data_IF_145961316459
#
_entry.id   IF_145961316459
#
_cell.length_a   1.000
_cell.length_b   1.000
_cell.length_c   1.000
_cell.angle_alpha   90.00
_cell.angle_beta   90.00
_cell.angle_gamma   90.00
#
_symmetry.space_group_name_H-M   'P 1'
#
loop_
_entity.id
_entity.type
_entity.pdbx_description
1 polymer ?
#
# COMPACT_ATOMS: atom_id res chain seq x y z
N UNK A 1 0.70 -14.69 6.78
CA UNK A 1 0.69 -13.91 5.87
C UNK A 1 -0.71 -12.51 6.44
N UNK A 2 -0.15 -11.57 6.42
CA UNK A 2 -0.60 -10.28 6.56
C UNK A 2 -0.88 -9.78 5.24
N UNK A 3 -2.09 -8.68 5.07
CA UNK A 3 -2.26 -7.57 3.97
C UNK A 3 -2.18 -6.03 4.53
N UNK A 4 -1.53 -5.64 3.68
CA UNK A 4 -1.19 -4.34 3.62
C UNK A 4 -1.65 -3.08 3.15
N UNK A 5 -1.97 -2.08 2.71
CA UNK A 5 -2.07 -0.80 1.84
C UNK A 5 -0.61 0.44 2.30
N UNK A 6 -0.26 0.71 0.90
CA UNK A 6 1.10 1.46 1.03
C UNK A 6 0.42 2.52 0.27
N UNK A 7 0.40 4.05 0.43
CA UNK A 7 0.12 5.29 -0.05
C UNK A 7 1.67 5.94 -0.67
N UNK A 8 1.28 5.88 -1.85
CA UNK A 8 2.25 6.88 -2.97
C UNK A 8 1.79 7.70 -3.64
N UNK A 9 2.43 9.52 -4.01
CA UNK A 9 1.86 10.11 -5.01
C UNK A 9 2.69 9.32 -6.44
N UNK A 10 1.45 9.37 -7.58
CA UNK A 10 2.46 8.79 -9.12
C UNK A 10 3.38 9.97 -9.10
N UNK A 11 3.53 11.25 -8.85
CA UNK A 11 4.68 11.86 -9.45
C UNK A 11 5.90 11.44 -8.52
N UNK A 12 5.75 11.25 -7.56
CA UNK A 12 7.03 10.57 -6.99
C UNK A 12 7.57 9.38 -7.15
N UNK A 13 6.54 8.40 -7.34
CA UNK A 13 7.27 7.23 -7.42
C UNK A 13 5.67 6.04 -7.29
N UNK A 14 5.01 5.91 -8.81
CA UNK A 14 4.41 4.93 -9.28
C UNK A 14 4.29 3.37 -9.44
N UNK A 15 2.94 2.74 -9.40
CA UNK A 15 3.26 1.70 -9.83
C UNK A 15 4.05 1.41 -10.89
N UNK A 16 4.10 2.00 -12.42
CA UNK A 16 4.92 1.73 -13.11
C UNK A 16 6.48 1.71 -12.93
N UNK A 17 6.88 2.57 -11.76
CA UNK A 17 8.03 3.02 -11.71
C UNK A 17 8.58 1.43 -10.37
N UNK A 18 7.81 1.06 -9.95
CA UNK A 18 8.11 -0.32 -9.59
C UNK A 18 8.12 -1.54 -10.16
N UNK A 19 6.78 -1.45 -11.24
CA UNK A 19 7.31 -2.63 -12.34
C UNK A 19 8.22 -2.49 -13.43
N UNK A 20 8.91 -1.18 -14.00
CA UNK A 20 10.09 -1.04 -14.12
C UNK A 20 11.10 -1.48 -13.20
N UNK A 21 11.55 -1.06 -11.96
CA UNK A 21 12.42 -1.32 -11.15
C UNK A 21 12.56 -2.89 -10.58
N UNK A 22 11.49 -3.32 -10.45
CA UNK A 22 10.70 -4.84 -9.97
C UNK A 22 10.99 -4.87 -8.26
N UNK A 23 11.59 -4.22 -7.56
CA UNK A 23 11.71 -4.01 -6.15
C UNK A 23 12.18 -2.85 -6.00
N UNK A 24 11.76 -2.69 -5.42
CA UNK A 24 12.25 -0.84 -3.95
C UNK A 24 12.13 -1.04 -2.39
N UNK A 25 12.93 -0.08 -2.25
CA UNK A 25 13.13 0.17 -0.84
C UNK A 25 12.18 1.43 -0.25
N UNK A 26 10.99 0.71 0.60
CA UNK A 26 9.95 1.61 0.95
C UNK A 26 10.51 2.27 2.41
N UNK A 27 10.86 3.48 1.61
CA UNK A 27 11.35 4.74 3.06
C UNK A 27 10.63 5.90 3.21
N UNK A 28 11.22 6.65 3.90
CA UNK A 28 10.71 7.87 4.07
C UNK A 28 9.25 7.91 4.93
N UNK A 29 8.85 6.86 5.47
CA UNK A 29 7.63 6.66 6.36
C UNK A 29 8.16 8.03 7.58
N UNK A 30 7.34 8.74 7.86
CA UNK A 30 7.75 9.61 9.25
C UNK A 30 6.79 9.46 10.33
N UNK A 31 5.50 8.60 10.20
CA UNK A 31 4.53 8.43 11.22
C UNK A 31 5.33 7.29 12.03
N UNK A 32 5.12 7.69 13.20
CA UNK A 32 5.30 6.33 14.37
C UNK A 32 4.38 5.13 14.18
N UNK A 33 2.65 5.45 13.60
CA UNK A 33 2.14 4.28 13.67
C UNK A 33 2.19 3.59 12.34
N UNK A 34 2.49 4.19 11.04
CA UNK A 34 2.76 3.74 9.90
C UNK A 34 3.85 2.53 10.32
N UNK A 35 5.09 3.20 11.39
CA UNK A 35 6.72 2.63 10.97
C UNK A 35 6.17 1.44 12.25
N UNK A 36 5.19 1.50 12.88
CA UNK A 36 5.02 0.38 13.95
C UNK A 36 4.55 -0.83 12.95
N UNK A 37 3.57 -0.37 11.80
CA UNK A 37 2.92 -1.54 10.83
C UNK A 37 3.70 -1.92 9.75
N UNK A 38 4.97 -1.22 9.56
CA UNK A 38 6.30 -1.82 8.98
C UNK A 38 6.79 -2.84 8.90
N UNK A 39 6.87 -2.33 10.52
CA UNK A 39 7.89 -2.86 11.76
C UNK A 39 6.92 -4.95 11.50
N UNK A 40 5.59 -5.09 11.25
CA UNK A 40 5.12 -5.93 11.40
C UNK A 40 5.05 -6.74 10.54
N UNK A 41 5.37 -6.54 9.50
CA UNK A 41 5.60 -7.05 7.89
C UNK A 41 6.37 -7.81 7.59
N UNK A 42 5.89 -9.13 7.19
CA UNK A 42 7.23 -10.53 6.90
C UNK A 42 6.60 -10.58 5.40
N UNK A 43 7.83 -11.01 4.97
CA UNK A 43 8.54 -11.64 3.73
C UNK A 43 7.53 -12.68 2.95
N UNK A 44 6.54 -12.12 1.56
CA UNK A 44 5.85 -12.69 1.18
C UNK A 44 3.62 -12.25 1.65
N UNK A 45 4.27 -11.42 2.30
CA UNK A 45 3.20 -10.28 3.13
C UNK A 45 2.53 -9.23 1.49
N UNK A 46 0.95 -9.38 1.34
CA UNK A 46 0.73 -8.86 0.17
C UNK A 46 0.32 -7.39 0.43
N UNK A 47 0.67 -6.51 -0.25
CA UNK A 47 0.03 -4.93 -0.68
C UNK A 47 -0.24 -4.70 -1.78
N UNK A 48 -1.82 -3.77 -1.38
CA UNK A 48 -2.37 -2.57 -2.21
C UNK A 48 -1.53 -1.84 -2.32
N UNK A 49 -1.06 -1.31 -3.79
CA UNK A 49 -0.15 -0.07 -4.27
C UNK A 49 -1.18 0.70 -4.54
N UNK A 50 -1.53 2.28 -3.63
CA UNK A 50 -2.66 2.98 -3.78
C UNK A 50 -2.02 4.48 -3.95
N UNK A 51 -2.04 4.83 -5.09
CA UNK A 51 -1.96 6.01 -5.74
C UNK A 51 -2.90 7.35 -4.44
N UNK A 52 -2.16 8.24 -3.98
CA UNK A 52 -2.57 9.22 -3.36
C UNK A 52 -2.04 10.55 -4.31
N UNK A 53 -3.11 11.63 -3.94
CA UNK A 53 -3.01 12.87 -4.48
C UNK A 53 -2.81 12.84 -5.94
N UNK A 54 -3.69 12.14 -6.58
CA UNK A 54 -3.83 11.73 -7.48
C UNK A 54 -5.49 12.02 -8.81
N UNK A 55 -5.76 11.95 -9.76
CA UNK A 55 -6.92 11.44 -10.13
C UNK A 55 -6.85 11.01 -11.66
N UNK A 56 -7.38 9.39 -11.28
CA UNK A 56 -8.57 9.31 -10.18
C UNK A 56 -7.28 8.92 -8.64
N UNK A 57 -7.57 9.13 -7.41
CA UNK A 57 -6.61 8.39 -6.16
C UNK A 57 -7.78 7.31 -6.16
N UNK A 58 -6.92 5.85 -5.74
CA UNK A 58 -7.14 4.84 -5.42
C UNK A 58 -6.38 3.33 -5.64
N UNK A 59 -6.75 2.58 -5.99
CA UNK A 59 -5.27 0.99 -5.54
C UNK A 59 -4.95 1.08 -7.16
N UNK A 60 -3.97 1.15 -7.38
CA UNK A 60 -3.38 1.44 -8.55
C UNK A 60 -2.65 -0.28 -9.25
N UNK A 61 -2.31 -1.08 -8.23
CA UNK A 61 -2.21 -2.49 -8.33
C UNK A 61 -1.53 -3.03 -6.85
N UNK A 62 -1.03 -4.62 -6.94
CA UNK A 62 -0.21 -5.26 -6.37
C UNK A 62 0.95 -5.04 -6.05
N UNK A 63 1.32 -5.39 -4.75
CA UNK A 63 2.91 -5.47 -4.71
C UNK A 63 2.56 -6.87 -3.48
N UNK A 64 4.22 -7.33 -2.89
CA UNK A 64 4.39 -7.75 -1.85
C UNK A 64 5.63 -8.01 -1.38
N UNK A 65 6.03 -7.53 0.30
CA UNK A 65 7.15 -7.98 0.79
C UNK A 65 8.02 -8.61 0.93
N UNK A 66 9.20 -8.08 0.15
CA UNK A 66 10.39 -9.29 -0.36
C UNK A 66 11.46 -8.65 0.71
N UNK A 67 11.55 -7.93 1.81
CA UNK A 67 12.27 -8.18 2.32
C UNK A 67 11.64 -7.21 3.69
N UNK A 68 11.72 -7.64 5.10
CA UNK A 68 10.99 -7.40 6.29
C UNK A 68 11.50 -5.92 6.45
N UNK A 69 11.61 -5.24 7.69
CA UNK A 69 11.62 -4.07 8.30
C UNK A 69 13.21 -3.97 8.76
N UNK A 70 13.92 -2.98 8.04
CA UNK A 70 15.19 -2.93 8.21
C UNK A 70 15.31 -1.30 9.12
N UNK A 71 16.63 -0.62 9.77
CA UNK A 71 16.97 0.58 10.14
C UNK A 71 16.70 1.22 8.80
N UNK A 72 16.20 2.33 9.24
CA UNK A 72 17.29 3.79 7.68
C UNK A 72 18.78 4.12 8.59
N UNK A 73 18.82 5.30 7.82
CA UNK A 73 19.88 5.84 8.35
C UNK A 73 20.03 6.27 9.89
N UNK A 74 18.28 7.10 10.37
CA UNK A 74 17.92 7.22 11.48
C UNK A 74 17.62 5.96 11.94
N UNK A 75 18.04 5.38 13.14
CA UNK A 75 17.39 4.18 13.57
C UNK A 75 15.90 4.74 14.37
N UNK A 76 15.61 5.49 14.10
CA UNK A 76 13.80 5.36 14.89
C UNK A 76 13.02 5.07 14.02
N UNK A 77 13.64 5.25 12.74
CA UNK A 77 12.79 5.04 11.23
C UNK A 77 13.00 3.79 11.01
N UNK A 78 12.31 3.13 9.78
CA UNK A 78 12.51 1.82 9.57
C UNK A 78 12.07 1.45 8.43
N UNK A 79 12.43 0.97 7.00
CA UNK A 79 12.26 0.68 5.57
C UNK A 79 11.76 -0.68 5.36
N UNK A 80 10.86 -0.65 4.54
CA UNK A 80 10.82 -2.45 4.05
C UNK A 80 11.29 -2.33 2.67
N UNK A 81 11.49 -3.74 2.09
CA UNK A 81 11.63 -4.27 0.34
C UNK A 81 10.20 -5.09 0.00
N UNK A 82 9.85 -3.86 -0.80
CA UNK A 82 8.42 -4.02 -1.66
C UNK A 82 8.65 -4.97 -3.03
N UNK A 83 8.56 -5.61 -3.61
CA UNK A 83 8.27 -6.06 -4.97
C UNK A 83 7.33 -5.90 -5.96
N UNK A 84 7.39 -5.75 -7.53
CA UNK A 84 5.88 -6.02 -8.19
C UNK A 84 5.17 -7.00 -8.08
N UNK A 85 3.93 -6.83 -8.27
CA UNK A 85 3.15 -8.08 -8.47
C UNK A 85 2.40 -8.11 -9.58
N UNK A 86 1.73 -7.05 -9.71
CA UNK A 86 0.74 -6.65 -10.68
C UNK A 86 0.05 -5.11 -10.60
N UNK A 87 -0.01 -4.83 -11.89
CA UNK A 87 -0.65 -3.64 -12.11
C UNK A 87 -2.28 -3.76 -12.59
N UNK A 88 -2.88 -2.99 -12.19
CA UNK A 88 -4.34 -3.28 -12.78
C UNK A 88 -4.62 -2.26 -13.75
N UNK A 89 -5.45 -2.64 -14.47
CA UNK A 89 -5.33 -2.18 -16.26
C UNK A 89 -6.08 -0.41 -15.73
N UNK A 90 -6.96 -0.23 -14.56
CA UNK A 90 -7.26 0.94 -14.02
C UNK A 90 -7.55 0.72 -12.83
N UNK A 91 -7.03 2.42 -12.18
CA UNK A 91 -6.95 2.55 -10.96
C UNK A 91 -8.32 2.16 -10.07
N UNK A 92 -8.49 1.38 -8.96
CA UNK A 92 -9.98 1.55 -8.80
C UNK A 92 -9.76 2.57 -7.11
N UNK A 93 -10.88 3.56 -7.97
CA UNK A 93 -10.71 4.65 -6.91
C UNK A 93 -11.42 4.85 -5.82
N UNK A 94 -10.88 5.39 -4.57
CA UNK A 94 -11.28 5.45 -3.49
C UNK A 94 -13.17 5.96 -3.67
N UNK A 95 -13.28 6.54 -4.50
CA UNK A 95 -15.22 6.64 -4.52
C UNK A 95 -15.68 5.23 -4.79
N UNK A 96 -15.24 3.95 -5.29
CA UNK A 96 -15.68 2.96 -5.50
C UNK A 96 -15.27 2.16 -4.30
N UNK A 97 -14.00 2.24 -3.39
CA UNK A 97 -13.65 1.63 -2.02
C UNK A 97 -15.00 2.04 -1.35
N UNK A 98 -15.51 3.40 -1.01
CA UNK A 98 -16.31 3.94 -0.28
C UNK A 98 -17.33 3.42 -0.34
N UNK A 99 -18.31 3.02 -2.17
CA UNK A 99 -19.47 2.60 -2.42
C UNK A 99 -19.29 0.86 -1.77
N UNK A 100 -18.51 0.13 -1.86
CA UNK A 100 -18.54 -1.19 -2.24
C UNK A 100 -18.39 -1.97 -0.77
N UNK A 101 -19.50 -2.91 -1.00
CA UNK A 101 -20.09 -3.55 0.51
C UNK A 101 -18.26 -4.61 1.01
N UNK A 102 -18.41 -4.42 2.29
CA UNK A 102 -17.18 -5.11 2.85
C UNK A 102 -16.39 -4.33 2.77
N UNK A 103 -15.78 -3.10 2.40
CA UNK A 103 -14.60 -1.59 2.47
C UNK A 103 -15.06 -0.88 3.46
N UNK A 104 -16.11 -1.15 4.04
CA UNK A 104 -16.60 0.34 4.99
C UNK A 104 -15.68 0.72 6.16
N UNK A 105 -15.14 -0.89 6.70
CA UNK A 105 -13.86 -0.40 7.61
C UNK A 105 -12.86 -0.54 7.84
N UNK A 106 -11.93 0.32 6.35
CA UNK A 106 -11.07 0.09 6.01
C UNK A 106 -10.14 1.34 6.50
N UNK A 107 -8.68 1.26 7.00
CA UNK A 107 -8.61 2.97 7.46
C UNK A 107 -8.42 4.27 6.07
N UNK A 108 -8.48 3.43 4.95
CA UNK A 108 -8.12 4.50 3.86
C UNK A 108 -9.51 4.96 3.25
N UNK A 109 -10.56 4.53 3.69
CA UNK A 109 -12.05 5.14 3.38
C UNK A 109 -12.55 6.25 4.34
N UNK A 110 -11.83 5.92 5.81
CA UNK A 110 -12.38 6.36 6.90
C UNK A 110 -11.64 8.54 6.95
N UNK A 111 -12.53 9.50 6.94
CA UNK A 111 -11.95 10.72 6.98
C UNK A 111 -11.18 11.04 8.26
N UNK A 112 -10.28 11.74 7.56
CA UNK A 112 -9.14 12.13 9.12
C UNK A 112 -8.14 10.65 8.92
N UNK A 113 -7.82 10.01 8.45
CA UNK A 113 -6.74 8.97 8.46
C UNK A 113 -5.61 9.51 7.62
N UNK A 114 -4.47 10.16 8.47
CA UNK A 114 -3.53 10.29 7.49
C UNK A 114 -2.35 9.19 7.42
N UNK A 115 -3.01 7.57 7.47
CA UNK A 115 -1.71 6.83 7.50
C UNK A 115 -1.41 7.06 6.07
N UNK A 116 0.27 6.51 6.07
CA UNK A 116 0.37 5.89 4.49
C UNK A 116 0.76 4.62 4.36
N UNK A 117 0.64 4.04 5.65
CA UNK A 117 1.23 2.16 5.36
C UNK A 117 -0.41 2.01 6.64
N UNK A 118 -1.13 0.94 6.32
CA UNK A 118 -2.17 0.64 7.07
C UNK A 118 -2.43 -0.78 6.85
N UNK A 119 -2.68 -1.55 7.57
CA UNK A 119 -3.86 -3.00 8.12
C UNK A 119 -4.22 -3.36 7.10
N UNK A 120 -4.63 -4.10 6.40
CA UNK A 120 -5.94 -4.67 5.45
C UNK A 120 -6.24 -5.89 6.01
N UNK A 121 -7.77 -6.43 6.08
CA UNK A 121 -8.14 -7.72 6.13
C UNK A 121 -7.69 -8.58 4.91
N UNK A 122 -7.89 -9.80 4.86
CA UNK A 122 -7.96 -10.27 4.02
C UNK A 122 -9.03 -10.44 2.78
N UNK A 123 -10.29 -10.71 3.48
CA UNK A 123 -11.63 -10.27 2.99
C UNK A 123 -11.51 -8.76 2.14
N UNK A 124 -10.94 -7.52 2.60
CA UNK A 124 -10.94 -6.43 1.85
C UNK A 124 -10.19 -6.48 0.64
N UNK A 125 -8.62 -6.86 1.36
CA UNK A 125 -7.57 -7.16 -0.72
C UNK A 125 -8.13 -7.78 -0.64
N UNK A 126 -8.74 -9.21 -0.40
CA UNK A 126 -9.35 -9.61 -2.12
C UNK A 126 -10.59 -9.41 -2.84
N UNK A 127 -11.62 -8.58 -2.27
CA UNK A 127 -12.56 -7.53 -2.73
C UNK A 127 -11.55 -6.58 -4.16
N UNK A 128 -10.60 -5.86 -3.39
CA UNK A 128 -9.94 -4.95 -3.78
C UNK A 128 -8.67 -5.58 -5.70
N UNK A 129 -8.70 -6.78 -4.80
CA UNK A 129 -8.01 -7.37 -5.63
C UNK A 129 -8.60 -8.25 -7.09
N UNK A 130 -10.14 -8.17 -6.43
CA UNK A 130 -10.91 -8.72 -7.82
C UNK A 130 -11.34 -7.06 -8.75
N UNK A 131 -11.36 -5.98 -7.99
CA UNK A 131 -12.21 -5.33 -8.64
C UNK A 131 -10.95 -4.08 -9.31
N UNK A 132 -9.96 -4.76 -8.81
CA UNK A 132 -8.47 -4.28 -10.04
C UNK A 132 -8.56 -5.26 -11.38
N UNK A 133 -9.24 -6.10 -11.80
CA UNK A 133 -9.04 -7.10 -12.41
C UNK A 133 -9.15 -7.09 -13.94
#
# INVERSE_FOLDING_TARGET
MNYWLIKSEPSAYSIDDLKRDGTTSWEGVRNYQARNFMRDMRVGDKVLFYASSADPTGVSGLAEVSREARPEKDPAWSMVDIRFVKEFPDVVPLETLKKTRGLEKMLVVKRGVRLSVQPVTKGEYEIIAKLGR
#
